data_IF_400734669925
#
_entry.id   IF_400734669925
#
_cell.length_a   1.000
_cell.length_b   1.000
_cell.length_c   1.000
_cell.angle_alpha   90.00
_cell.angle_beta   90.00
_cell.angle_gamma   90.00
#
_symmetry.space_group_name_H-M   'P 1'
#
loop_
_entity.id
_entity.type
_entity.pdbx_description
1 polymer ?
#
# COMPACT_ATOMS: atom_id res chain seq x y z
N UNK A 1 10.60 67.52 -48.53
CA UNK A 1 10.31 68.47 -47.74
C UNK A 1 8.81 68.63 -46.84
N UNK A 2 9.55 68.51 -45.14
CA UNK A 2 9.38 68.58 -44.14
C UNK A 2 7.61 68.20 -44.30
N UNK A 3 6.78 67.70 -43.58
CA UNK A 3 6.38 67.57 -42.07
C UNK A 3 5.97 66.44 -40.88
N UNK A 4 6.62 66.79 -39.96
CA UNK A 4 6.23 65.79 -38.64
C UNK A 4 5.72 66.07 -37.96
N UNK A 5 4.14 64.79 -37.88
CA UNK A 5 3.81 65.26 -36.29
C UNK A 5 3.33 63.97 -35.67
N UNK A 6 4.10 63.25 -34.69
CA UNK A 6 3.68 62.23 -33.60
C UNK A 6 2.33 62.75 -32.87
N UNK A 7 1.20 61.98 -33.00
CA UNK A 7 0.17 62.28 -31.60
C UNK A 7 0.51 60.94 -30.76
N UNK A 8 0.91 60.77 -29.74
CA UNK A 8 1.34 59.60 -28.95
C UNK A 8 -0.43 59.84 -27.91
N UNK A 9 -1.19 59.19 -28.11
CA UNK A 9 -2.25 58.57 -26.87
C UNK A 9 -2.29 57.54 -25.68
N UNK A 10 -1.72 57.42 -24.65
CA UNK A 10 -2.02 56.22 -24.10
C UNK A 10 -2.46 56.17 -23.49
N UNK A 11 -3.37 54.62 -23.30
CA UNK A 11 -4.20 54.35 -22.35
C UNK A 11 -3.68 52.75 -22.23
N UNK A 12 -2.69 52.45 -20.93
CA UNK A 12 -1.79 50.98 -20.72
C UNK A 12 -3.66 50.73 -19.88
N UNK A 13 -3.63 48.98 -20.35
CA UNK A 13 -4.67 48.30 -19.91
C UNK A 13 -4.16 47.88 -18.40
N UNK A 14 -4.03 47.75 -17.80
CA UNK A 14 -3.79 47.29 -16.17
C UNK A 14 -4.17 45.64 -16.11
N UNK A 15 -3.38 44.83 -16.60
CA UNK A 15 -3.31 43.58 -16.67
C UNK A 15 -2.97 43.02 -14.85
N UNK A 16 -4.09 43.08 -14.28
CA UNK A 16 -3.63 42.46 -12.93
C UNK A 16 -3.49 40.80 -13.30
N UNK A 17 -2.62 40.40 -12.92
CA UNK A 17 -2.07 39.47 -13.21
C UNK A 17 -2.24 39.02 -11.42
N UNK A 18 -3.21 38.38 -10.80
CA UNK A 18 -3.67 37.75 -9.10
C UNK A 18 -2.77 36.43 -9.57
N UNK A 19 -1.65 37.00 -8.94
CA UNK A 19 -1.02 35.33 -8.71
C UNK A 19 -1.57 35.09 -7.37
N UNK A 20 -2.44 34.21 -7.83
CA UNK A 20 -3.03 32.86 -6.71
C UNK A 20 -1.80 32.08 -6.53
N UNK A 21 -0.94 32.31 -5.71
CA UNK A 21 0.11 30.95 -5.32
C UNK A 21 -0.44 30.01 -4.95
N UNK A 22 -1.18 28.54 -5.45
CA UNK A 22 -1.54 27.93 -4.82
C UNK A 22 -0.20 27.39 -3.88
N UNK A 23 -0.85 27.28 -2.53
CA UNK A 23 -0.24 26.59 -1.06
C UNK A 23 -0.02 25.57 -1.16
N UNK A 24 0.90 25.03 -2.55
CA UNK A 24 0.87 23.54 -2.15
C UNK A 24 0.71 22.81 -0.90
N UNK A 25 -0.17 22.16 -0.13
CA UNK A 25 -0.58 21.70 1.35
C UNK A 25 0.24 20.11 1.00
N UNK A 26 1.46 20.33 1.44
CA UNK A 26 1.92 18.83 1.30
C UNK A 26 1.23 18.37 3.00
N UNK A 27 -0.22 17.68 2.30
CA UNK A 27 -1.09 17.37 3.70
C UNK A 27 -0.37 15.73 3.72
N UNK A 28 -0.04 15.35 4.79
CA UNK A 28 0.04 13.79 5.62
C UNK A 28 -0.89 13.22 5.06
N UNK A 29 -1.23 12.07 4.21
CA UNK A 29 -1.76 11.63 3.51
C UNK A 29 -2.53 10.64 4.63
N UNK A 30 -4.22 10.81 4.67
CA UNK A 30 -5.27 10.24 5.55
C UNK A 30 -5.17 8.41 5.43
N UNK A 31 -6.15 7.72 6.26
CA UNK A 31 -6.56 6.72 6.03
C UNK A 31 -7.04 6.45 4.70
N UNK A 32 -7.91 7.50 4.60
CA UNK A 32 -8.60 7.45 3.17
C UNK A 32 -7.69 7.71 2.00
N UNK A 33 -6.75 8.26 2.21
CA UNK A 33 -5.81 8.40 1.23
C UNK A 33 -5.12 7.26 0.53
N UNK A 34 -4.61 6.28 2.12
CA UNK A 34 -3.88 5.37 1.61
C UNK A 34 -4.74 4.27 1.25
N UNK A 35 -5.87 4.07 1.72
CA UNK A 35 -7.22 2.97 1.36
C UNK A 35 -7.34 3.25 -0.04
N UNK A 36 -7.28 3.98 -0.67
CA UNK A 36 -7.68 4.66 -2.00
C UNK A 36 -6.48 4.09 -3.00
N UNK A 37 -5.12 4.14 -2.10
CA UNK A 37 -3.79 3.62 -2.78
C UNK A 37 -3.77 1.86 -2.65
N UNK A 38 -4.21 1.73 -1.89
CA UNK A 38 -4.12 0.15 -1.54
C UNK A 38 -5.06 -0.65 -2.38
N UNK A 39 -6.67 0.00 -2.71
CA UNK A 39 -7.46 -0.71 -3.35
C UNK A 39 -7.06 -0.88 -4.70
N UNK A 40 -7.17 -2.33 -5.09
CA UNK A 40 -6.85 -2.56 -6.24
C UNK A 40 -6.73 -4.65 -6.44
N UNK A 41 -5.86 -5.43 -7.48
CA UNK A 41 -5.18 -6.32 -7.50
C UNK A 41 -3.88 -6.68 -7.66
N UNK A 42 -3.24 -7.01 -7.09
CA UNK A 42 -1.91 -6.60 -6.77
C UNK A 42 -1.61 -8.24 -7.09
N UNK A 43 0.17 -8.37 -7.83
CA UNK A 43 0.67 -9.45 -7.49
C UNK A 43 1.76 -9.53 -6.64
N UNK A 44 1.84 -10.56 -5.36
CA UNK A 44 3.25 -10.69 -4.72
C UNK A 44 4.35 -10.52 -5.41
N UNK A 45 5.35 -10.07 -5.85
CA UNK A 45 6.94 -10.00 -6.54
C UNK A 45 7.59 -10.89 -5.78
N UNK A 46 8.13 -9.90 -4.37
CA UNK A 46 9.49 -10.43 -3.56
C UNK A 46 8.73 -10.35 -2.30
N UNK A 47 9.54 -10.65 -1.28
CA UNK A 47 9.46 -11.13 0.16
C UNK A 47 11.10 -10.61 0.56
N UNK A 48 11.65 -9.62 0.85
CA UNK A 48 12.86 -9.32 1.50
C UNK A 48 12.70 -9.39 2.63
N UNK A 49 13.96 -10.07 3.15
CA UNK A 49 14.41 -10.37 5.23
C UNK A 49 15.49 -9.25 4.91
N UNK A 50 14.55 -8.44 5.91
CA UNK A 50 15.82 -7.17 6.77
C UNK A 50 16.17 -7.72 8.12
N UNK A 51 17.22 -7.06 8.47
CA UNK A 51 18.11 -6.98 9.77
C UNK A 51 17.73 -9.03 10.75
N UNK A 52 17.92 -9.71 9.60
CA UNK A 52 17.70 -10.84 9.88
C UNK A 52 18.62 -11.43 10.86
N UNK A 53 19.12 -12.05 12.07
CA UNK A 53 20.17 -12.84 12.40
C UNK A 53 20.74 -13.93 11.23
N UNK A 54 22.03 -13.90 11.65
CA UNK A 54 22.73 -14.90 10.71
C UNK A 54 22.06 -16.66 11.49
N UNK A 55 21.84 -17.04 10.03
CA UNK A 55 21.20 -18.59 10.72
C UNK A 55 19.33 -18.58 11.08
N UNK A 56 18.72 -17.66 10.98
CA UNK A 56 17.60 -17.13 11.29
C UNK A 56 16.69 -17.51 9.88
N UNK A 57 15.55 -18.21 10.03
CA UNK A 57 14.33 -18.76 9.46
C UNK A 57 12.86 -18.38 10.32
N UNK A 58 11.97 -18.00 9.05
CA UNK A 58 11.01 -17.85 9.17
C UNK A 58 10.10 -19.17 8.34
N UNK A 59 9.75 -20.38 9.09
CA UNK A 59 9.13 -20.95 8.88
C UNK A 59 7.57 -20.95 8.00
N UNK A 60 6.64 -19.77 8.45
CA UNK A 60 5.47 -19.75 7.73
C UNK A 60 5.44 -18.44 8.07
N UNK A 61 4.44 -18.08 7.20
CA UNK A 61 4.03 -16.38 7.64
C UNK A 61 2.26 -16.05 7.46
N UNK A 62 1.88 -15.62 8.40
CA UNK A 62 0.29 -16.03 8.14
C UNK A 62 -0.02 -16.95 8.79
N UNK A 63 0.39 -17.22 9.65
CA UNK A 63 0.28 -18.74 10.10
C UNK A 63 -0.37 -19.94 9.05
N UNK A 64 -0.31 -19.87 8.02
CA UNK A 64 -0.53 -20.63 6.65
C UNK A 64 0.16 -21.33 5.83
N UNK A 65 1.49 -20.90 5.26
CA UNK A 65 2.62 -21.20 4.32
C UNK A 65 3.71 -20.79 4.44
N UNK A 66 4.80 -21.12 4.17
CA UNK A 66 6.33 -20.49 4.14
C UNK A 66 5.73 -19.18 2.80
N UNK A 67 6.82 -18.39 2.95
CA UNK A 67 7.09 -17.31 2.31
C UNK A 67 7.07 -17.46 0.63
N UNK A 68 7.74 -18.39 0.31
CA UNK A 68 7.72 -19.19 -1.33
C UNK A 68 6.55 -19.59 -1.28
N UNK A 69 5.16 -19.77 -1.36
CA UNK A 69 3.80 -20.11 -1.52
C UNK A 69 3.38 -18.67 -2.01
N UNK A 70 3.66 -17.91 -1.47
CA UNK A 70 2.68 -16.46 -1.42
C UNK A 70 3.32 -15.92 -2.74
N UNK A 71 4.74 -16.01 -2.56
CA UNK A 71 5.59 -15.37 -3.90
C UNK A 71 4.67 -15.59 -5.22
N UNK A 72 3.71 -14.80 -6.12
CA UNK A 72 3.23 -14.67 -7.12
C UNK A 72 1.44 -14.74 -6.74
N UNK A 73 1.56 -14.96 -5.59
CA UNK A 73 0.12 -15.09 -5.40
C UNK A 73 -0.82 -13.81 -5.99
N UNK A 74 -1.88 -13.53 -5.93
CA UNK A 74 -2.90 -12.17 -6.90
C UNK A 74 -3.24 -12.13 -5.22
N UNK A 75 -3.58 -10.99 -4.66
CA UNK A 75 -4.21 -10.44 -4.08
C UNK A 75 -5.43 -9.12 -4.64
N UNK A 76 -6.32 -9.39 -4.56
CA UNK A 76 -7.59 -8.85 -4.86
C UNK A 76 -8.20 -8.04 -3.09
N UNK A 77 -8.01 -6.40 -3.09
CA UNK A 77 -8.29 -6.06 -2.58
C UNK A 77 -9.18 -4.97 -3.06
N UNK A 78 -10.73 -5.00 -2.13
CA UNK A 78 -12.20 -4.13 -2.98
C UNK A 78 -11.89 -3.19 -1.76
N UNK A 79 -12.96 -1.52 -2.39
CA UNK A 79 -13.13 -0.80 -1.85
C UNK A 79 -13.54 -0.95 -0.47
N UNK A 80 -14.45 -2.22 -0.12
CA UNK A 80 -15.73 -2.80 0.92
C UNK A 80 -14.75 -2.71 1.89
N UNK A 81 -13.53 -3.67 1.77
CA UNK A 81 -12.57 -4.28 3.33
C UNK A 81 -12.57 -6.00 2.66
N UNK A 82 -13.52 -5.74 1.73
CA UNK A 82 -13.09 -7.59 1.35
C UNK A 82 -12.24 -8.15 0.68
N UNK A 83 -11.22 -8.95 0.51
CA UNK A 83 -10.26 -8.99 -0.58
C UNK A 83 -10.30 -10.84 -0.61
N UNK A 84 -9.32 -11.29 -1.21
CA UNK A 84 -8.80 -12.38 -1.52
C UNK A 84 -7.39 -12.48 -1.78
N UNK A 85 -6.70 -13.63 -1.25
CA UNK A 85 -5.20 -13.84 -1.50
C UNK A 85 -5.43 -15.40 -2.94
N UNK A 86 -5.22 -15.03 -3.98
CA UNK A 86 -5.06 -16.91 -4.57
C UNK A 86 -3.74 -16.71 -4.69
N UNK A 87 -2.99 -18.17 -4.27
CA UNK A 87 -2.30 -19.03 -4.51
C UNK A 87 -1.92 -19.75 -5.69
N UNK A 88 -0.45 -18.98 -6.31
CA UNK A 88 -0.02 -19.66 -7.48
C UNK A 88 0.84 -20.85 -7.49
N UNK A 89 1.67 -20.79 -6.61
CA UNK A 89 3.30 -21.86 -6.32
C UNK A 89 2.67 -23.19 -6.40
N UNK A 90 3.41 -23.98 -6.84
CA UNK A 90 3.41 -25.26 -6.71
C UNK A 90 4.44 -25.35 -5.83
N UNK A 91 4.25 -26.61 -5.40
CA UNK A 91 5.00 -27.44 -3.83
C UNK A 91 4.74 -28.29 -3.02
N UNK A 92 5.70 -28.74 -2.33
CA UNK A 92 4.76 -29.94 -1.29
C UNK A 92 4.03 -28.80 -0.08
N UNK A 93 4.59 -27.72 0.07
CA UNK A 93 4.47 -27.19 0.88
C UNK A 93 3.17 -26.03 0.43
N UNK A 94 2.51 -26.00 -0.90
CA UNK A 94 2.42 -24.97 -1.44
C UNK A 94 0.82 -25.80 -2.36
N UNK A 95 -0.26 -24.75 -1.97
CA UNK A 95 -1.78 -24.90 -2.51
C UNK A 95 -2.02 -24.45 -3.87
N UNK A 96 -1.14 -24.52 -5.12
CA UNK A 96 -2.05 -23.75 -6.26
C UNK A 96 -3.72 -23.54 -6.38
N UNK A 97 -3.88 -22.37 -6.82
CA UNK A 97 -5.33 -22.24 -6.59
C UNK A 97 -6.10 -22.26 -5.73
N UNK A 98 -5.97 -21.96 -4.76
CA UNK A 98 -6.61 -21.71 -3.22
C UNK A 98 -6.63 -20.87 -2.92
N UNK A 99 -7.67 -20.42 -2.69
CA UNK A 99 -7.71 -19.12 -2.41
C UNK A 99 -8.66 -18.91 -0.53
N UNK A 100 -7.34 -17.94 -0.24
CA UNK A 100 -7.94 -17.19 1.31
C UNK A 100 -8.69 -15.95 0.98
N UNK A 101 -10.29 -16.14 1.46
CA UNK A 101 -10.96 -14.98 1.89
C UNK A 101 -10.48 -14.04 2.69
N UNK A 102 -10.26 -12.45 2.99
CA UNK A 102 -9.75 -11.63 4.04
C UNK A 102 -10.49 -10.84 3.99
N UNK A 103 -10.61 -10.21 5.28
CA UNK A 103 -11.38 -8.53 5.39
C UNK A 103 -10.37 -7.85 6.13
N UNK A 104 -9.76 -6.83 5.24
CA UNK A 104 -8.87 -5.90 5.10
C UNK A 104 -9.68 -4.06 5.67
N UNK A 105 -8.18 -3.78 6.39
CA UNK A 105 -8.67 -2.03 6.53
C UNK A 105 -7.03 -1.66 6.09
N UNK A 106 -7.42 0.06 6.39
CA UNK A 106 -6.15 0.76 6.98
C UNK A 106 -6.27 1.31 8.37
N UNK A 107 -5.44 1.58 9.35
CA UNK A 107 -5.48 1.20 10.22
C UNK A 107 -4.61 2.71 10.86
N UNK A 108 -4.49 3.83 11.62
CA UNK A 108 -3.21 5.19 11.81
C UNK A 108 -2.76 3.81 12.91
N UNK A 109 -2.03 3.96 13.61
CA UNK A 109 -1.48 3.55 14.50
C UNK A 109 -1.58 4.72 15.66
N UNK A 110 -2.48 4.48 16.61
CA UNK A 110 -2.15 6.21 17.72
C UNK A 110 -1.86 6.49 18.36
N UNK A 111 -1.01 7.60 17.69
CA UNK A 111 -0.10 9.00 18.59
C UNK A 111 0.82 8.80 17.42
N UNK A 112 0.68 8.16 16.52
CA UNK A 112 1.84 8.38 15.03
C UNK A 112 1.18 8.85 14.02
N UNK A 113 2.05 9.25 12.89
CA UNK A 113 1.86 9.56 11.65
C UNK A 113 1.68 7.88 10.80
N UNK A 114 2.38 6.74 11.72
CA UNK A 114 2.63 5.73 10.44
C UNK A 114 0.88 4.72 10.48
N UNK A 115 0.81 4.13 9.33
CA UNK A 115 -0.48 3.18 9.24
C UNK A 115 0.00 2.07 8.52
N UNK A 116 -0.92 1.42 8.99
CA UNK A 116 -1.01 -0.36 9.18
C UNK A 116 -2.22 -1.01 8.00
N UNK A 117 -1.74 -1.84 7.34
CA UNK A 117 -2.66 -2.63 6.36
C UNK A 117 -2.69 -3.76 7.41
N UNK A 118 -4.12 -3.71 7.56
CA UNK A 118 -4.13 -5.19 8.86
C UNK A 118 -5.34 -5.79 7.80
N UNK A 119 -5.34 -7.38 8.01
CA UNK A 119 -5.83 -8.14 7.42
C UNK A 119 -6.71 -8.92 8.48
N UNK A 120 -7.67 -10.37 8.09
CA UNK A 120 -8.31 -11.07 9.01
C UNK A 120 -8.46 -12.18 8.11
N UNK A 121 -8.02 -13.24 8.06
CA UNK A 121 -9.00 -14.45 7.15
C UNK A 121 -10.16 -14.90 7.43
N UNK A 122 -11.18 -15.19 7.28
CA UNK A 122 -12.40 -15.29 6.92
C UNK A 122 -12.59 -16.84 6.45
N UNK A 123 -12.62 -17.82 7.40
CA UNK A 123 -13.36 -19.20 7.17
C UNK A 123 -14.89 -19.41 6.76
N UNK A 124 -15.11 -20.19 5.96
CA UNK A 124 -16.69 -20.32 5.40
C UNK A 124 -17.55 -20.20 6.59
N UNK A 125 -18.39 -19.69 6.56
CA UNK A 125 -19.79 -19.48 7.56
C UNK A 125 -19.03 -17.92 8.52
N UNK A 126 -18.25 -17.55 9.08
CA UNK A 126 -17.44 -16.30 9.79
C UNK A 126 -18.08 -15.30 9.20
N UNK A 127 -18.75 -14.13 9.97
CA UNK A 127 -18.43 -13.13 10.13
C UNK A 127 -17.17 -12.06 10.05
N UNK A 128 -17.29 -11.05 9.52
CA UNK A 128 -15.37 -10.83 9.65
C UNK A 128 -15.78 -9.50 11.19
N UNK A 129 -16.43 -9.48 11.77
CA UNK A 129 -16.75 -8.94 12.76
C UNK A 129 -16.61 -9.85 14.13
N UNK A 130 -16.63 -10.68 14.04
CA UNK A 130 -16.70 -12.37 14.66
C UNK A 130 -15.29 -12.75 15.22
N UNK A 131 -14.60 -12.27 13.81
CA UNK A 131 -13.10 -12.86 13.80
C UNK A 131 -12.03 -11.72 14.83
N UNK A 132 -11.34 -12.64 15.22
CA UNK A 132 -10.37 -11.43 16.05
C UNK A 132 -9.13 -11.56 15.57
N UNK A 133 -8.73 -12.82 15.41
CA UNK A 133 -6.95 -13.09 15.19
C UNK A 133 -6.82 -12.27 13.49
N UNK A 134 -5.88 -11.82 13.60
CA UNK A 134 -5.29 -10.80 12.18
C UNK A 134 -4.08 -10.54 11.99
N UNK A 135 -3.53 -10.12 11.27
CA UNK A 135 -2.46 -9.66 10.69
C UNK A 135 -1.84 -8.16 10.48
N UNK A 136 -1.14 -7.38 10.52
CA UNK A 136 -0.82 -6.37 10.81
C UNK A 136 0.82 -6.06 9.85
N UNK A 137 0.43 -5.21 9.03
CA UNK A 137 1.78 -5.24 8.47
C UNK A 137 1.96 -3.22 8.27
N UNK A 138 2.86 -2.35 8.48
CA UNK A 138 3.16 -1.43 8.22
C UNK A 138 3.40 -1.07 6.26
N UNK A 139 2.20 -0.04 6.26
CA UNK A 139 2.12 0.70 4.96
C UNK A 139 3.66 1.60 4.92
N UNK A 140 4.23 1.23 3.61
CA UNK A 140 5.64 1.37 3.56
C UNK A 140 5.30 2.69 2.24
N UNK A 141 4.49 2.22 1.19
CA UNK A 141 4.02 2.85 0.03
C UNK A 141 2.77 2.34 -0.70
N UNK A 142 2.08 3.27 -1.70
CA UNK A 142 0.60 2.66 -2.23
C UNK A 142 0.84 3.75 -3.23
N UNK A 143 0.95 3.69 -4.34
CA UNK A 143 1.24 3.94 -5.82
C UNK A 143 -0.01 3.67 -6.96
N UNK A 144 -0.22 3.65 -7.80
CA UNK A 144 -0.37 3.05 -9.06
C UNK A 144 0.33 1.98 -9.81
N UNK A 145 1.32 2.03 -9.43
CA UNK A 145 2.17 0.82 -9.93
C UNK A 145 2.69 -0.14 -9.03
N UNK A 146 3.09 0.34 -6.95
CA UNK A 146 3.45 -0.56 -6.55
C UNK A 146 2.70 -0.52 -4.81
N UNK A 147 2.75 -1.52 -4.34
CA UNK A 147 2.46 -1.06 -3.23
C UNK A 147 3.73 -2.42 -2.38
N UNK A 148 4.14 -1.56 -1.11
CA UNK A 148 5.29 -2.28 -0.08
C UNK A 148 4.57 -2.27 1.08
N UNK A 149 4.78 -3.38 1.82
CA UNK A 149 4.23 -3.67 3.07
C UNK A 149 5.38 -4.01 3.90
N UNK A 150 5.68 -3.64 5.33
CA UNK A 150 6.60 -4.14 5.82
C UNK A 150 5.85 -4.83 6.95
N UNK A 151 6.31 -6.28 7.50
CA UNK A 151 5.77 -6.87 8.65
C UNK A 151 7.04 -7.61 9.63
N UNK A 152 6.95 -6.16 10.83
CA UNK A 152 7.97 -6.71 11.93
C UNK A 152 7.55 -7.62 12.49
N UNK A 153 8.82 -8.56 13.11
CA UNK A 153 8.95 -9.72 13.53
C UNK A 153 9.91 -9.51 14.36
N UNK A 154 9.56 -10.20 15.85
CA UNK A 154 10.86 -10.33 16.54
C UNK A 154 11.64 -11.54 16.48
N UNK A 155 12.83 -11.63 16.04
CA UNK A 155 13.44 -12.79 15.60
C UNK A 155 14.94 -13.28 16.58
N UNK A 156 15.16 -14.07 17.56
CA UNK A 156 15.89 -13.98 18.74
C UNK A 156 16.36 -12.58 19.46
N UNK A 157 15.00 -12.14 19.87
CA UNK A 157 15.24 -10.49 20.44
C UNK A 157 15.77 -9.41 19.01
N UNK A 158 16.28 -9.41 18.18
CA UNK A 158 16.12 -8.37 17.12
C UNK A 158 14.41 -8.22 16.37
N UNK A 159 13.92 -7.10 16.11
CA UNK A 159 13.30 -6.42 15.46
C UNK A 159 13.72 -7.07 13.64
N UNK A 160 13.48 -8.15 13.41
CA UNK A 160 13.34 -8.09 11.63
C UNK A 160 12.15 -7.47 10.81
N UNK A 161 12.41 -7.34 9.58
CA UNK A 161 11.35 -7.40 8.87
C UNK A 161 10.86 -8.21 7.25
N UNK A 162 10.31 -8.79 7.36
CA UNK A 162 9.62 -9.47 5.88
C UNK A 162 8.65 -8.14 5.05
N UNK A 163 9.47 -7.69 3.88
CA UNK A 163 9.16 -6.54 3.17
C UNK A 163 8.82 -7.18 1.68
N UNK A 164 7.04 -6.80 1.92
CA UNK A 164 6.52 -7.11 0.74
C UNK A 164 6.21 -6.68 -0.45
N UNK A 165 6.99 -7.11 -1.36
CA UNK A 165 6.92 -5.74 -2.66
C UNK A 165 5.70 -6.39 -3.66
N UNK A 166 4.63 -5.75 -4.06
CA UNK A 166 3.31 -6.24 -4.92
C UNK A 166 3.55 -5.13 -6.29
N UNK A 167 3.28 -5.71 -7.27
CA UNK A 167 2.81 -4.90 -8.29
C UNK A 167 1.63 -5.07 -8.65
N UNK A 168 0.90 -3.80 -8.87
CA UNK A 168 -0.77 -3.69 -9.23
C UNK A 168 -0.85 -4.47 -10.64
N UNK A 169 -1.91 -4.97 -10.75
CA UNK A 169 -2.06 -5.61 -12.23
C UNK A 169 -2.76 -4.61 -13.18
N UNK A 170 -2.26 -4.60 -14.42
CA UNK A 170 -3.05 -4.00 -15.16
C UNK A 170 -4.34 -4.01 -15.73
#
# INVERSE_FOLDING_TARGET
MKRTLQFFCLISMIALLGACTARQVNSTPTASSWRNGVKGQWTLNSVEKENFPAGASVKTIFDEAPIDCFIGSTWNLTGSGKGSITFSQSGSSCSPGAVRDIFWSINQDPGTTSFQFQFKKIMPGDRAKDVTAGYSLDLVSANNNGLVLSMPLNVNGTTSYLVFHLSKNQ
#
